data_IF_980044165985
#
_entry.id   IF_980044165985
#
_cell.length_a   1.000
_cell.length_b   1.000
_cell.length_c   1.000
_cell.angle_alpha   90.00
_cell.angle_beta   90.00
_cell.angle_gamma   90.00
#
_symmetry.space_group_name_H-M   'P 1'
#
loop_
_entity.id
_entity.type
_entity.pdbx_description
1 polymer ?
#
# COMPACT_ATOMS: atom_id res chain seq x y z
N UNK A 1 -16.43 22.30 -0.08
CA UNK A 1 -16.72 20.70 -0.07
C UNK A 1 -15.01 20.33 -0.28
N UNK A 2 -14.53 20.05 0.80
CA UNK A 2 -13.05 19.30 1.06
C UNK A 2 -13.46 17.63 -0.10
N UNK A 3 -12.85 17.68 -0.83
CA UNK A 3 -12.70 16.32 -1.36
C UNK A 3 -12.21 14.97 -0.28
N UNK A 4 -13.22 14.08 -0.27
CA UNK A 4 -12.53 13.11 0.91
C UNK A 4 -11.39 12.61 0.13
N UNK A 5 -10.16 12.24 0.77
CA UNK A 5 -9.48 11.37 0.81
C UNK A 5 -9.36 9.89 0.46
N UNK A 6 -9.44 9.40 -1.18
CA UNK A 6 -9.66 8.26 -1.56
C UNK A 6 -8.62 7.20 -0.68
N UNK A 7 -7.82 7.35 -0.81
CA UNK A 7 -6.97 6.52 -0.44
C UNK A 7 -5.55 6.95 1.33
N UNK A 8 -5.59 5.83 1.72
CA UNK A 8 -5.45 6.19 3.44
C UNK A 8 -3.72 5.23 3.14
N UNK A 9 -2.74 5.63 3.79
CA UNK A 9 -0.86 5.40 3.71
C UNK A 9 -0.53 5.31 5.38
N UNK A 10 -0.36 3.99 5.10
CA UNK A 10 0.73 3.40 6.44
C UNK A 10 1.79 3.45 6.00
N UNK A 11 2.28 4.17 6.77
CA UNK A 11 4.09 4.37 6.40
C UNK A 11 4.94 2.79 7.57
N UNK A 12 5.88 2.31 7.04
CA UNK A 12 6.69 1.00 7.55
C UNK A 12 8.33 1.17 6.87
N UNK A 13 8.99 0.82 7.93
CA UNK A 13 10.18 0.50 7.57
C UNK A 13 10.44 -0.53 7.52
N UNK A 14 11.01 -0.40 6.52
CA UNK A 14 11.67 -2.13 6.14
C UNK A 14 12.77 -2.33 6.44
N UNK A 15 13.82 -3.44 6.72
CA UNK A 15 15.14 -3.91 7.07
C UNK A 15 16.12 -3.11 5.74
N UNK A 16 17.37 -2.15 5.92
CA UNK A 16 17.92 -1.31 4.59
C UNK A 16 17.25 -0.37 4.74
N UNK A 17 17.51 0.43 3.46
CA UNK A 17 17.40 1.21 3.24
C UNK A 17 16.00 1.93 2.11
N UNK A 18 15.20 0.77 2.72
CA UNK A 18 14.29 0.56 1.59
C UNK A 18 12.81 1.34 2.73
N UNK A 19 12.19 2.29 1.93
CA UNK A 19 10.64 2.22 2.58
C UNK A 19 9.87 1.46 1.62
N UNK A 20 8.69 1.67 2.72
CA UNK A 20 7.22 0.28 2.58
C UNK A 20 6.57 1.33 2.83
N UNK A 21 5.50 1.62 1.86
CA UNK A 21 4.14 1.87 2.49
C UNK A 21 3.02 1.10 2.46
N UNK A 22 1.60 0.65 2.98
CA UNK A 22 0.79 0.06 2.71
C UNK A 22 -0.15 1.17 1.98
N UNK A 23 -0.83 0.90 0.91
CA UNK A 23 -1.64 1.96 0.39
C UNK A 23 -3.23 1.25 0.57
N UNK A 24 -4.38 2.18 1.27
CA UNK A 24 -5.31 1.35 1.56
C UNK A 24 -6.33 1.90 0.63
N UNK A 25 -7.11 1.52 -0.43
CA UNK A 25 -8.25 2.19 -1.22
C UNK A 25 -9.64 2.16 -0.09
N UNK A 26 -9.76 3.16 0.14
CA UNK A 26 -11.01 3.31 0.92
C UNK A 26 -12.38 2.62 0.25
N UNK A 27 -12.69 2.56 -1.05
CA UNK A 27 -13.61 2.25 -1.70
C UNK A 27 -14.14 0.71 -1.56
N UNK A 28 -12.96 0.13 -1.81
CA UNK A 28 -12.69 -1.20 -2.24
C UNK A 28 -12.02 -2.00 -1.34
N UNK A 29 -12.06 -1.57 -0.34
CA UNK A 29 -10.46 -2.10 0.74
C UNK A 29 -9.31 -2.50 0.22
N UNK A 30 -8.85 -2.97 -1.02
CA UNK A 30 -7.95 -3.41 -1.66
C UNK A 30 -6.76 -2.39 -1.69
N UNK A 31 -5.54 -3.52 -1.18
CA UNK A 31 -4.35 -3.18 -0.43
C UNK A 31 -3.30 -3.21 -1.43
N UNK A 32 -2.03 -2.36 -1.46
CA UNK A 32 -1.00 -2.29 -2.32
C UNK A 32 -0.31 -1.52 -1.50
N UNK A 33 1.22 -2.44 -1.78
CA UNK A 33 2.95 -2.18 -1.22
C UNK A 33 3.34 -1.79 -1.71
N UNK A 34 3.72 -0.48 -1.61
CA UNK A 34 4.76 0.66 -2.36
C UNK A 34 6.16 0.62 -1.81
N UNK A 35 7.29 -0.45 -2.65
CA UNK A 35 8.65 -0.33 -1.96
C UNK A 35 8.79 0.92 -2.40
N UNK A 36 10.18 1.87 -1.91
CA UNK A 36 10.96 2.72 -2.42
C UNK A 36 12.31 2.34 -2.11
N UNK A 37 12.77 2.32 -2.82
CA UNK A 37 14.94 2.37 -2.56
C UNK A 37 14.83 4.10 -3.15
N UNK A 38 15.38 4.78 -2.32
CA UNK A 38 15.52 6.54 -2.10
C UNK A 38 16.71 6.60 -3.55
N UNK A 39 16.37 7.54 -4.36
CA UNK A 39 17.54 7.51 -5.37
C UNK A 39 17.66 6.42 -6.49
N UNK A 40 16.94 5.48 -6.62
CA UNK A 40 17.00 4.46 -7.21
C UNK A 40 14.97 4.45 -8.14
N UNK A 41 14.03 4.13 -7.13
CA UNK A 41 12.93 4.06 -7.84
C UNK A 41 11.93 3.50 -7.46
N UNK A 42 11.54 3.19 -7.44
CA UNK A 42 9.64 2.43 -6.61
C UNK A 42 8.94 1.40 -7.91
N UNK A 43 8.14 0.58 -7.06
CA UNK A 43 7.28 -0.16 -7.42
C UNK A 43 6.42 -0.30 -6.51
N UNK A 44 5.08 -0.91 -7.09
CA UNK A 44 4.15 -0.92 -6.65
C UNK A 44 3.27 -2.09 -7.04
N UNK A 45 2.75 -3.26 -5.87
CA UNK A 45 2.32 -4.23 -5.91
C UNK A 45 1.02 -4.05 -5.28
N UNK A 46 -0.16 -4.95 -5.60
CA UNK A 46 -1.49 -5.19 -5.25
C UNK A 46 -0.95 -6.59 -4.07
N UNK A 47 -1.50 -6.36 -2.51
CA UNK A 47 -1.27 -7.03 -1.80
C UNK A 47 -2.47 -8.30 -1.66
N UNK A 48 -2.14 -9.67 -2.19
CA UNK A 48 -3.04 -10.83 -2.06
C UNK A 48 -3.37 -11.77 -0.61
N UNK A 49 -3.72 -12.48 -0.65
CA UNK A 49 -4.34 -13.38 -0.01
C UNK A 49 -3.73 -14.71 -0.18
N UNK A 50 -4.26 -16.03 0.21
CA UNK A 50 -3.60 -17.00 0.21
C UNK A 50 -4.23 -17.65 -0.99
N UNK A 51 -5.33 -17.40 -1.71
CA UNK A 51 -5.93 -17.93 -2.89
C UNK A 51 -5.41 -17.17 -4.00
N UNK A 52 -4.74 -16.16 -3.39
CA UNK A 52 -3.68 -15.28 -5.04
C UNK A 52 -5.57 -13.94 -5.13
N UNK A 53 -6.02 -13.64 -4.28
CA UNK A 53 -7.25 -12.25 -4.17
C UNK A 53 -6.64 -11.60 -3.82
N UNK A 54 -7.14 -10.26 -4.22
CA UNK A 54 -6.77 -9.06 -3.43
C UNK A 54 -7.14 -9.23 -1.79
N UNK A 55 -5.59 -9.03 -1.02
CA UNK A 55 -6.34 -8.72 0.24
C UNK A 55 -7.14 -7.52 0.96
N UNK A 56 -8.30 -7.37 1.40
CA UNK A 56 -8.97 -6.46 1.69
C UNK A 56 -8.18 -6.26 3.20
N UNK A 57 -8.54 -4.69 3.34
CA UNK A 57 -7.95 -4.12 4.87
C UNK A 57 -9.61 -4.52 5.47
N UNK A 58 -9.24 -5.53 6.35
CA UNK A 58 -10.89 -5.61 7.35
C UNK A 58 -11.00 -4.88 8.52
N UNK A 59 -12.28 -4.49 8.60
CA UNK A 59 -12.86 -2.88 9.30
C UNK A 59 -12.59 -3.68 11.40
#
# INVERSE_FOLDING_TARGET
MSKEIRFEVDSMTAKGATMANVITDKETGVQYLLAIYPNMGSGLTVLVDADGKPLLKKG
#
